data_IF_603143254279
#
_entry.id   IF_603143254279
#
_cell.length_a   1.000
_cell.length_b   1.000
_cell.length_c   1.000
_cell.angle_alpha   90.00
_cell.angle_beta   90.00
_cell.angle_gamma   90.00
#
_symmetry.space_group_name_H-M   'P 1'
#
loop_
_entity.id
_entity.type
_entity.pdbx_description
1 polymer ?
#
# COMPACT_ATOMS: atom_id res chain seq x y z
N UNK A 1 28.79 10.93 -1.88
CA UNK A 1 27.72 11.12 -2.46
C UNK A 1 26.97 9.66 -1.75
N UNK A 2 27.54 8.46 -2.37
CA UNK A 2 26.97 7.09 -1.52
C UNK A 2 27.08 7.03 -0.37
N UNK A 3 28.81 7.63 0.58
CA UNK A 3 28.27 7.84 2.04
C UNK A 3 27.28 8.67 2.96
N UNK A 4 27.02 9.98 2.01
CA UNK A 4 26.03 10.46 3.12
C UNK A 4 24.95 9.51 2.70
N UNK A 5 24.20 9.07 1.56
CA UNK A 5 23.07 8.11 1.72
C UNK A 5 23.32 6.99 2.70
N UNK A 6 23.98 6.42 2.69
CA UNK A 6 24.45 5.35 3.79
C UNK A 6 24.37 5.76 5.50
N UNK A 7 25.31 6.95 5.42
CA UNK A 7 25.06 7.52 6.77
C UNK A 7 23.45 7.98 7.06
N UNK A 8 23.15 8.98 6.46
CA UNK A 8 21.55 9.10 6.49
C UNK A 8 20.64 7.86 6.73
N UNK A 9 20.32 6.69 6.54
CA UNK A 9 19.77 5.71 6.18
C UNK A 9 20.33 4.99 7.55
N UNK A 10 21.44 5.01 8.18
CA UNK A 10 21.66 4.07 9.05
C UNK A 10 21.10 5.00 10.18
N UNK A 11 21.70 6.60 10.41
CA UNK A 11 20.80 7.28 11.36
C UNK A 11 20.00 7.56 11.73
N UNK A 12 18.82 7.78 10.40
CA UNK A 12 17.25 7.57 10.39
C UNK A 12 16.92 6.16 11.72
N UNK A 13 17.66 4.87 11.39
CA UNK A 13 16.77 4.15 12.75
C UNK A 13 17.68 4.05 13.70
N UNK A 14 18.84 4.80 14.30
CA UNK A 14 19.14 4.85 15.41
C UNK A 14 18.53 5.14 16.77
N UNK A 15 16.84 5.74 16.47
CA UNK A 15 16.21 6.12 17.32
C UNK A 15 15.10 5.94 17.20
N UNK A 16 14.76 4.81 15.87
CA UNK A 16 13.56 4.18 15.51
C UNK A 16 13.00 2.89 16.45
N UNK A 17 11.86 3.24 16.61
CA UNK A 17 10.92 2.63 17.99
C UNK A 17 10.44 1.29 16.97
N UNK A 18 10.31 -0.06 16.89
CA UNK A 18 10.03 -1.00 16.45
C UNK A 18 8.46 -1.10 16.84
N UNK A 19 7.61 -1.08 15.82
CA UNK A 19 5.90 -0.85 16.02
C UNK A 19 5.44 -2.10 15.75
N UNK A 20 5.80 -3.09 15.00
CA UNK A 20 5.26 -4.63 14.89
C UNK A 20 6.73 -5.26 13.95
N UNK A 21 6.58 -5.99 14.60
CA UNK A 21 7.66 -7.31 14.03
C UNK A 21 7.34 -8.02 12.55
N UNK A 22 8.37 -9.08 12.39
CA UNK A 22 8.26 -9.72 11.42
C UNK A 22 7.22 -10.87 11.14
N UNK A 23 6.89 -11.05 12.45
CA UNK A 23 5.51 -12.37 12.24
C UNK A 23 4.30 -11.44 12.60
N UNK A 24 4.54 -10.24 13.18
CA UNK A 24 2.59 -10.08 12.93
C UNK A 24 2.52 -9.55 11.69
N UNK A 25 3.21 -9.01 10.93
CA UNK A 25 3.16 -8.20 9.58
C UNK A 25 3.09 -9.76 8.76
N UNK A 26 3.23 -11.03 8.91
CA UNK A 26 3.32 -12.07 8.12
C UNK A 26 1.95 -12.36 8.52
N UNK A 27 1.60 -12.28 9.99
CA UNK A 27 0.12 -12.89 10.71
C UNK A 27 -0.96 -11.75 9.70
N UNK A 28 -0.89 -10.58 9.72
CA UNK A 28 -1.50 -9.40 8.81
C UNK A 28 -1.69 -9.96 7.34
N UNK A 29 -0.70 -9.99 6.69
CA UNK A 29 -0.58 -11.03 5.51
C UNK A 29 -1.48 -12.12 5.17
N UNK A 30 -1.36 -12.90 5.86
CA UNK A 30 -1.86 -14.34 5.83
C UNK A 30 -3.45 -14.20 6.12
N UNK A 31 -3.62 -13.33 7.25
CA UNK A 31 -5.22 -12.98 7.63
C UNK A 31 -5.94 -12.24 6.30
N UNK A 32 -5.24 -11.18 5.50
CA UNK A 32 -5.90 -10.56 4.53
C UNK A 32 -5.76 -11.46 3.47
N UNK A 33 -5.04 -12.56 2.98
CA UNK A 33 -5.51 -13.28 2.12
C UNK A 33 -6.31 -14.23 3.06
N UNK A 34 -6.43 -14.77 3.40
CA UNK A 34 -8.02 -15.34 3.92
C UNK A 34 -9.18 -15.14 3.28
N UNK A 35 -9.06 -13.62 3.97
CA UNK A 35 -10.64 -12.52 3.59
C UNK A 35 -10.97 -13.00 1.98
N UNK A 36 -9.75 -12.75 1.18
CA UNK A 36 -9.61 -12.58 -0.07
C UNK A 36 -10.32 -13.77 -0.39
N UNK A 37 -9.47 -15.04 -0.45
CA UNK A 37 -9.88 -16.68 -0.43
C UNK A 37 -11.29 -16.59 -0.15
N UNK A 38 -11.56 -16.56 1.02
CA UNK A 38 -13.27 -16.50 1.60
C UNK A 38 -13.60 -15.58 0.70
N UNK A 39 -13.70 -14.61 -0.30
CA UNK A 39 -14.70 -14.09 -0.98
C UNK A 39 -14.66 -15.02 -2.80
N UNK A 40 -13.37 -14.98 -2.90
CA UNK A 40 -13.11 -15.44 -4.33
C UNK A 40 -12.87 -17.37 -4.59
N UNK A 41 -12.34 -17.98 -3.83
CA UNK A 41 -11.92 -19.26 -3.77
C UNK A 41 -12.96 -20.12 -3.54
N UNK A 42 -14.28 -19.79 -4.04
CA UNK A 42 -15.44 -21.54 -3.89
C UNK A 42 -15.52 -21.72 -5.88
N UNK A 43 -16.39 -22.34 -5.63
CA UNK A 43 -16.89 -23.46 -7.12
C UNK A 43 -18.00 -21.98 -7.85
N UNK A 44 -18.59 -21.74 -7.23
CA UNK A 44 -19.53 -20.82 -7.71
C UNK A 44 -19.14 -19.66 -8.55
N UNK A 45 -17.69 -19.25 -8.09
CA UNK A 45 -17.23 -18.01 -8.04
C UNK A 45 -16.79 -18.09 -9.82
N UNK A 46 -16.72 -17.02 -10.66
CA UNK A 46 -16.73 -17.15 -11.41
C UNK A 46 -15.65 -15.75 -11.83
N UNK A 47 -15.28 -14.29 -10.91
CA UNK A 47 -14.77 -14.05 -11.01
C UNK A 47 -13.39 -14.07 -11.64
N UNK A 48 -12.96 -13.13 -12.56
CA UNK A 48 -11.31 -12.75 -12.52
C UNK A 48 -10.63 -12.05 -12.13
N UNK A 49 -10.48 -11.70 -10.97
CA UNK A 49 -10.08 -10.36 -10.59
C UNK A 49 -8.75 -9.84 -11.49
N UNK A 50 -8.54 -8.89 -11.48
CA UNK A 50 -7.30 -8.06 -11.93
C UNK A 50 -6.77 -7.01 -10.51
N UNK A 51 -5.27 -7.67 -9.95
CA UNK A 51 -4.92 -6.91 -8.63
C UNK A 51 -3.81 -6.31 -9.27
N UNK A 52 -4.26 -5.08 -8.99
CA UNK A 52 -3.37 -4.28 -9.48
C UNK A 52 -2.14 -3.67 -7.86
N UNK A 53 -1.02 -4.24 -7.69
CA UNK A 53 -0.21 -2.93 -7.15
C UNK A 53 0.12 -1.83 -7.29
N UNK A 54 0.27 -0.93 -6.40
CA UNK A 54 0.27 0.30 -6.50
C UNK A 54 2.07 0.84 -6.05
N UNK A 55 2.24 0.93 -7.43
CA UNK A 55 4.30 0.83 -7.01
C UNK A 55 4.82 1.44 -6.34
N UNK A 56 6.29 1.39 -6.01
CA UNK A 56 7.27 1.87 -4.58
C UNK A 56 6.91 1.34 -3.57
N UNK A 57 5.85 1.90 -2.89
CA UNK A 57 5.49 1.09 -1.26
C UNK A 57 5.05 -0.19 -0.96
N UNK A 58 4.04 -0.49 -1.95
CA UNK A 58 2.99 -1.92 -1.99
C UNK A 58 3.85 -3.20 -2.54
N UNK A 59 4.76 -3.09 -3.14
CA UNK A 59 5.88 -3.95 -3.74
C UNK A 59 6.09 -5.06 -2.76
N UNK A 60 6.60 -4.45 -1.28
CA UNK A 60 6.72 -6.08 -0.54
C UNK A 60 5.49 -6.80 0.09
N UNK A 61 4.28 -6.11 0.25
CA UNK A 61 3.12 -6.18 0.43
C UNK A 61 2.64 -7.03 -0.39
N UNK A 62 2.33 -6.80 -1.65
CA UNK A 62 1.67 -7.49 -2.85
C UNK A 62 2.88 -8.72 -3.11
N UNK A 63 4.44 -8.67 -2.82
CA UNK A 63 5.26 -10.12 -2.99
C UNK A 63 4.24 -10.95 -1.93
N UNK A 64 4.66 -10.78 -1.21
CA UNK A 64 4.09 -11.37 0.01
C UNK A 64 2.49 -12.06 -0.10
N UNK A 65 1.71 -11.21 -0.32
CA UNK A 65 0.16 -11.36 -0.33
C UNK A 65 0.06 -12.29 -2.03
N UNK A 66 0.60 -12.27 -2.78
CA UNK A 66 -0.41 -12.74 -4.40
C UNK A 66 0.25 -14.24 -3.75
N UNK A 67 1.31 -15.14 -3.77
CA UNK A 67 1.63 -16.59 -3.34
C UNK A 67 0.47 -17.05 -2.36
N UNK A 68 -0.19 -16.48 -1.81
CA UNK A 68 -1.23 -16.50 -0.76
C UNK A 68 -2.66 -16.98 -1.07
N UNK A 69 -3.00 -16.15 -2.63
CA UNK A 69 -4.32 -16.43 -3.04
C UNK A 69 -4.36 -17.37 -3.77
N UNK A 70 -6.09 -18.29 -3.71
CA UNK A 70 -5.79 -19.36 -4.00
C UNK A 70 -6.53 -19.57 -5.59
N UNK A 71 -7.12 -18.34 -5.80
CA UNK A 71 -8.14 -18.39 -6.50
C UNK A 71 -7.58 -17.72 -8.07
N UNK A 72 -7.94 -17.58 -9.18
CA UNK A 72 -7.58 -17.11 -10.59
C UNK A 72 -7.59 -15.92 -10.48
N UNK A 73 -6.52 -15.36 -10.78
CA UNK A 73 -6.24 -13.27 -10.79
C UNK A 73 -5.52 -13.43 -12.12
N UNK A 74 -5.18 -12.01 -12.78
CA UNK A 74 -4.43 -11.30 -13.48
C UNK A 74 -3.54 -10.21 -12.69
N UNK A 75 -2.40 -10.14 -12.66
CA UNK A 75 -1.53 -8.97 -12.31
C UNK A 75 -1.10 -8.13 -12.87
N UNK A 76 -1.11 -6.93 -12.79
CA UNK A 76 -0.83 -5.95 -13.13
C UNK A 76 -0.30 -4.71 -12.32
N UNK A 77 0.26 -3.28 -12.83
CA UNK A 77 0.88 -2.38 -11.84
C UNK A 77 0.32 -1.28 -11.81
N UNK A 78 0.39 -0.01 -10.94
CA UNK A 78 0.03 0.98 -11.58
C UNK A 78 1.20 1.85 -10.60
N UNK A 79 1.11 3.10 -10.97
CA UNK A 79 2.13 3.92 -10.43
C UNK A 79 1.91 5.78 -10.16
N UNK A 80 1.56 5.96 -9.38
CA UNK A 80 1.50 7.46 -8.97
C UNK A 80 2.31 7.90 -7.86
N UNK A 81 2.16 9.14 -8.02
CA UNK A 81 2.71 10.24 -7.40
C UNK A 81 2.45 11.85 -7.42
N UNK A 82 2.44 11.86 -6.04
CA UNK A 82 1.76 13.43 -6.03
C UNK A 82 3.49 14.44 -6.06
N UNK A 83 2.20 15.95 -6.34
CA UNK A 83 3.47 17.05 -7.25
C UNK A 83 3.07 18.32 -6.92
N UNK A 84 3.72 19.18 -5.88
CA UNK A 84 3.00 20.57 -5.28
C UNK A 84 3.34 20.66 -4.04
N UNK A 85 3.33 21.83 -3.97
CA UNK A 85 3.39 22.23 -2.34
C UNK A 85 3.08 21.32 -1.29
N UNK A 86 3.37 20.49 -0.64
CA UNK A 86 3.71 19.71 0.80
C UNK A 86 2.38 20.13 1.39
N UNK A 87 1.87 21.38 1.76
CA UNK A 87 0.72 21.44 2.56
C UNK A 87 -0.95 21.38 1.89
N UNK A 88 -0.74 21.75 0.80
CA UNK A 88 -2.21 21.39 0.18
C UNK A 88 -2.43 20.01 -1.04
N UNK A 89 -1.36 19.17 -0.53
CA UNK A 89 -2.05 18.08 -1.41
C UNK A 89 -1.96 17.77 -2.63
N UNK A 90 -1.25 18.10 -3.21
CA UNK A 90 -0.29 18.47 -4.90
C UNK A 90 -1.47 17.35 -5.70
N UNK A 91 -1.04 17.57 -6.90
CA UNK A 91 -1.96 16.99 -8.08
C UNK A 91 -1.39 15.51 -7.81
N UNK A 92 -2.04 14.95 -8.36
CA UNK A 92 -2.03 13.13 -8.82
C UNK A 92 -1.38 12.91 -10.16
N UNK A 93 -0.40 12.50 -10.15
CA UNK A 93 0.93 12.05 -11.50
C UNK A 93 0.76 11.04 -11.63
N UNK A 94 0.20 10.03 -12.49
CA UNK A 94 0.65 9.29 -13.41
C UNK A 94 1.72 8.40 -13.87
N UNK A 95 2.93 7.74 -13.25
CA UNK A 95 3.79 6.89 -14.35
C UNK A 95 3.63 6.47 -14.83
N UNK A 96 2.86 5.39 -14.23
CA UNK A 96 2.08 4.21 -15.03
C UNK A 96 0.21 3.88 -14.53
N UNK A 97 -0.13 4.13 -15.71
CA UNK A 97 -1.98 4.44 -15.31
C UNK A 97 -2.09 2.85 -15.92
N UNK A 98 -3.55 2.48 -15.89
CA UNK A 98 -4.11 1.12 -15.69
C UNK A 98 -4.49 1.17 -17.13
N UNK A 99 -4.57 -0.25 -17.59
CA UNK A 99 -4.99 -0.44 -19.06
C UNK A 99 -6.53 -0.40 -19.27
N UNK A 100 -6.61 -0.88 -20.40
CA UNK A 100 -8.17 -1.30 -20.69
C UNK A 100 -8.85 -2.43 -20.38
N UNK A 101 -7.90 -3.45 -19.54
CA UNK A 101 -8.23 -4.71 -19.27
C UNK A 101 -8.83 -4.81 -17.51
N UNK A 102 -9.17 -3.64 -16.90
CA UNK A 102 -10.42 -2.80 -16.38
C UNK A 102 -11.83 -3.33 -16.22
N UNK A 103 -12.28 -3.36 -17.45
CA UNK A 103 -13.34 -2.96 -17.79
C UNK A 103 -14.17 -3.97 -17.65
N UNK A 104 -15.25 -3.97 -16.59
CA UNK A 104 -16.11 -5.04 -16.50
C UNK A 104 -15.78 -5.84 -15.39
N UNK A 105 -14.86 -5.86 -14.69
CA UNK A 105 -13.89 -6.82 -14.06
C UNK A 105 -14.02 -6.35 -12.80
N UNK A 106 -13.96 -6.52 -11.82
CA UNK A 106 -13.30 -6.53 -10.29
C UNK A 106 -11.88 -6.35 -10.19
N UNK A 107 -11.40 -5.15 -9.23
CA UNK A 107 -10.15 -4.74 -9.52
C UNK A 107 -9.98 -4.56 -8.01
N UNK A 108 -8.93 -5.44 -7.84
CA UNK A 108 -8.30 -5.59 -6.01
C UNK A 108 -6.97 -4.50 -6.18
N UNK A 109 -6.91 -3.57 -5.72
CA UNK A 109 -6.35 -2.45 -5.38
C UNK A 109 -5.43 -2.39 -4.51
N UNK A 110 -3.77 -3.09 -4.53
CA UNK A 110 -3.23 -3.12 -3.37
C UNK A 110 -1.87 -1.86 -2.60
N UNK A 111 -2.54 -1.16 -2.15
CA UNK A 111 -1.35 -0.26 -1.39
C UNK A 111 -0.98 -0.71 -0.13
N UNK A 112 0.71 0.34 0.53
CA UNK A 112 1.28 -0.28 1.68
C UNK A 112 0.84 0.62 2.79
N UNK A 113 0.01 1.78 2.31
CA UNK A 113 -0.52 2.73 3.45
C UNK A 113 -1.40 3.47 3.33
N UNK A 114 -2.68 3.61 3.86
CA UNK A 114 -3.55 4.35 3.52
C UNK A 114 -3.59 5.39 4.97
N UNK A 115 -2.74 6.53 4.25
CA UNK A 115 -2.23 7.58 5.31
C UNK A 115 -3.51 9.05 5.05
N UNK A 116 -3.53 10.16 4.29
CA UNK A 116 -4.69 10.46 4.19
C UNK A 116 -5.88 10.12 3.29
N UNK A 117 -5.63 9.08 2.41
CA UNK A 117 -6.76 8.65 1.35
C UNK A 117 -6.89 9.43 0.03
N UNK A 118 -6.28 10.72 -0.69
CA UNK A 118 -6.11 11.73 -1.37
C UNK A 118 -5.91 10.53 -2.71
N UNK A 119 -4.99 10.39 -2.98
CA UNK A 119 -4.27 9.21 -3.97
C UNK A 119 -5.03 7.80 -4.14
N UNK A 120 -5.61 6.98 -3.08
CA UNK A 120 -6.27 5.80 -2.99
C UNK A 120 -7.36 6.37 -3.69
N UNK A 121 -8.11 7.53 -3.07
CA UNK A 121 -9.43 7.81 -4.14
C UNK A 121 -9.85 8.07 -5.34
N UNK A 122 -8.58 8.86 -5.77
CA UNK A 122 -8.35 9.12 -6.88
C UNK A 122 -7.83 7.58 -7.79
N UNK A 123 -7.44 6.76 -7.54
CA UNK A 123 -7.37 5.90 -8.07
C UNK A 123 -8.26 4.96 -8.08
N UNK A 124 -8.98 4.96 -7.40
CA UNK A 124 -10.46 4.45 -6.94
C UNK A 124 -11.67 4.77 -8.41
N UNK A 125 -11.55 6.23 -8.19
CA UNK A 125 -12.33 6.49 -8.98
C UNK A 125 -11.88 6.58 -10.15
N UNK A 126 -10.49 6.34 -10.71
CA UNK A 126 -10.05 6.25 -12.18
C UNK A 126 -10.62 4.94 -12.44
N UNK A 127 -10.22 3.71 -11.69
CA UNK A 127 -9.91 2.65 -12.12
C UNK A 127 -12.45 2.60 -12.20
N UNK A 128 -13.08 3.18 -12.05
CA UNK A 128 -14.30 2.38 -12.22
C UNK A 128 -14.95 3.90 -13.09
N UNK A 129 -14.16 5.23 -14.03
CA UNK A 129 -14.27 5.66 -14.73
C UNK A 129 -14.17 5.14 -15.66
N UNK A 130 -13.04 4.15 -15.85
CA UNK A 130 -12.39 3.76 -17.01
C UNK A 130 -13.53 1.89 -16.82
N UNK A 131 -14.56 1.79 -16.14
CA UNK A 131 -15.62 0.88 -16.44
C UNK A 131 -15.23 -0.34 -15.65
N UNK A 132 -14.38 -0.57 -14.43
CA UNK A 132 -14.14 -1.47 -13.41
C UNK A 132 -15.65 -1.35 -13.48
N UNK A 133 -15.99 -3.52 -13.06
CA UNK A 133 -17.52 -3.11 -12.07
C UNK A 133 -17.18 -3.08 -10.50
N UNK A 134 -15.92 -3.21 -10.13
CA UNK A 134 -16.08 -2.84 -8.99
C UNK A 134 -14.49 -2.79 -8.27
N UNK A 135 -14.25 -2.24 -7.37
CA UNK A 135 -12.86 -1.97 -6.59
C UNK A 135 -12.43 -1.81 -5.27
N UNK A 136 -12.39 -2.59 -5.13
CA UNK A 136 -11.80 -3.13 -3.38
C UNK A 136 -10.36 -2.97 -3.21
N UNK A 137 -10.07 -1.90 -2.22
CA UNK A 137 -8.97 -1.56 -1.62
C UNK A 137 -8.32 -2.13 -0.37
N UNK A 138 -7.19 -3.10 -0.48
CA UNK A 138 -6.63 -3.82 0.36
C UNK A 138 -5.60 -2.86 0.69
N UNK A 139 -5.60 -2.67 1.72
CA UNK A 139 -4.09 -1.94 2.14
C UNK A 139 -3.67 -2.29 3.35
N UNK A 140 -2.26 -2.26 3.33
CA UNK A 140 -1.41 -2.74 4.12
C UNK A 140 -1.22 -2.61 5.64
N UNK A 141 -0.99 -0.93 5.64
CA UNK A 141 -1.64 -0.28 6.81
C UNK A 141 -2.36 0.60 6.65
N UNK A 142 -3.60 1.07 7.75
CA UNK A 142 -4.51 2.14 8.10
C UNK A 142 -3.91 2.80 8.80
N UNK A 143 -3.76 4.49 8.53
CA UNK A 143 -3.16 5.24 9.92
C UNK A 143 -4.08 5.96 10.21
N UNK A 144 -3.97 5.95 11.65
CA UNK A 144 -4.98 6.42 12.48
C UNK A 144 -5.04 7.99 12.59
N UNK A 145 -5.15 8.71 11.61
CA UNK A 145 -4.53 10.13 11.68
C UNK A 145 -5.44 11.09 12.57
N UNK A 146 -7.26 10.46 12.99
CA UNK A 146 -7.99 11.05 13.77
C UNK A 146 -9.15 12.42 13.11
N UNK A 147 -9.27 12.04 11.92
CA UNK A 147 -9.96 13.17 10.97
C UNK A 147 -10.82 11.87 9.69
N UNK A 148 -11.71 12.21 9.10
CA UNK A 148 -12.27 11.74 8.00
C UNK A 148 -11.53 11.80 6.65
N UNK A 149 -11.52 9.86 6.25
CA UNK A 149 -10.24 10.12 5.38
C UNK A 149 -11.61 9.96 3.84
N UNK A 150 -11.64 10.36 2.21
CA UNK A 150 -12.45 10.91 1.42
C UNK A 150 -12.42 8.98 0.58
N UNK A 151 -11.84 8.15 1.23
CA UNK A 151 -11.60 6.69 0.92
C UNK A 151 -11.42 6.13 2.47
N UNK A 152 -12.50 4.42 2.43
CA UNK A 152 -12.05 3.64 3.28
C UNK A 152 -11.14 2.54 2.66
N UNK A 153 -10.53 2.25 3.35
CA UNK A 153 -10.40 0.00 2.16
C UNK A 153 -10.87 -0.32 3.06
N UNK A 154 -11.52 -1.62 2.26
CA UNK A 154 -12.04 -2.60 2.07
C UNK A 154 -11.45 -3.76 2.91
N UNK A 155 -10.29 -3.43 2.81
CA UNK A 155 -9.32 -4.97 3.71
C UNK A 155 -8.19 -4.09 4.16
N UNK A 156 -7.80 -4.19 5.40
CA UNK A 156 -6.70 -3.47 6.25
C UNK A 156 -5.81 -4.83 6.90
N UNK A 157 -4.53 -4.78 6.32
CA UNK A 157 -3.51 -5.48 7.51
C UNK A 157 -3.56 -4.99 8.48
N UNK A 158 -2.98 -3.45 8.97
CA UNK A 158 -3.36 -3.07 10.45
C UNK A 158 -3.05 -1.68 10.80
N UNK A 159 -3.49 -1.52 11.39
CA UNK A 159 -3.98 -0.03 12.01
C UNK A 159 -2.69 0.49 12.73
N UNK A 160 -2.15 1.76 12.09
CA UNK A 160 -0.81 2.34 12.74
C UNK A 160 -1.48 3.24 13.62
N UNK A 161 -0.37 3.87 14.41
CA UNK A 161 -0.55 4.98 14.90
C UNK A 161 -0.37 6.12 14.31
N UNK A 162 -0.34 7.70 14.33
CA UNK A 162 -0.20 8.67 13.34
C UNK A 162 1.27 9.46 13.07
N UNK A 163 1.99 7.94 13.10
CA UNK A 163 3.45 8.15 12.92
C UNK A 163 3.82 8.08 11.81
N UNK A 164 5.24 8.32 11.46
CA UNK A 164 6.18 8.71 10.28
C UNK A 164 6.69 7.10 10.44
N UNK A 165 5.98 6.13 9.63
CA UNK A 165 6.62 4.77 9.56
C UNK A 165 7.78 4.50 8.32
N UNK A 166 8.12 3.40 8.63
CA UNK A 166 9.37 2.36 7.09
C UNK A 166 8.76 1.09 7.62
N UNK A 167 9.59 0.53 6.60
CA UNK A 167 9.69 -1.62 7.34
C UNK A 167 8.48 -1.24 5.72
N UNK A 168 8.70 -3.05 5.42
CA UNK A 168 7.41 -4.07 4.62
C UNK A 168 7.07 -2.86 3.19
N UNK A 169 8.20 -2.14 2.85
CA UNK A 169 7.45 -1.28 1.57
C UNK A 169 7.53 -0.17 1.77
N UNK A 170 7.30 0.57 2.82
CA UNK A 170 7.46 2.01 3.39
C UNK A 170 8.72 2.22 3.47
N UNK A 171 8.56 3.63 3.01
CA UNK A 171 10.09 4.19 3.08
C UNK A 171 10.49 5.44 3.12
N UNK A 172 11.62 6.07 4.07
CA UNK A 172 12.33 7.46 4.11
C UNK A 172 12.97 7.61 3.14
N UNK A 173 13.03 9.02 2.35
CA UNK A 173 13.74 8.96 1.37
C UNK A 173 14.13 8.01 0.14
N UNK A 174 13.49 6.83 0.09
CA UNK A 174 13.94 5.71 -0.50
C UNK A 174 14.30 4.83 0.17
N UNK A 175 15.15 4.85 1.34
CA UNK A 175 15.49 4.07 2.29
C UNK A 175 14.60 2.69 3.15
N UNK A 176 14.88 1.77 3.31
CA UNK A 176 14.26 0.73 4.90
C UNK A 176 13.20 0.62 4.29
N UNK A 177 12.45 0.44 2.83
CA UNK A 177 11.52 -0.49 2.46
C UNK A 177 12.09 -1.93 3.02
N UNK A 178 13.31 -2.88 2.78
CA UNK A 178 13.57 -3.86 2.85
C UNK A 178 13.41 -4.59 4.47
N UNK A 179 13.50 -3.64 5.80
CA UNK A 179 13.06 -3.39 6.80
C UNK A 179 11.73 -4.76 6.83
N UNK A 180 11.59 -5.78 7.79
CA UNK A 180 10.83 -6.97 7.94
C UNK A 180 9.96 -6.59 8.37
N UNK A 181 9.49 -5.93 9.33
CA UNK A 181 8.59 -5.07 10.10
C UNK A 181 8.26 -4.20 9.88
N UNK A 182 7.90 -3.27 10.81
CA UNK A 182 7.69 -1.69 10.74
C UNK A 182 8.30 -1.22 11.98
N UNK A 183 9.09 0.08 11.25
CA UNK A 183 9.67 1.11 12.62
C UNK A 183 9.08 2.36 12.62
N UNK A 184 8.64 3.21 13.53
CA UNK A 184 8.52 4.14 13.74
C UNK A 184 9.38 5.11 13.86
N UNK A 185 9.69 6.61 12.67
CA UNK A 185 10.70 7.03 12.84
C UNK A 185 9.98 8.52 13.85
N UNK A 186 11.10 8.81 14.88
CA UNK A 186 10.78 10.21 15.29
C UNK A 186 10.49 11.26 14.47
N UNK A 187 9.90 12.41 14.65
CA UNK A 187 10.04 13.39 13.48
C UNK A 187 11.14 13.85 13.51
N UNK A 188 12.14 14.07 15.00
CA UNK A 188 13.19 15.01 15.18
C UNK A 188 14.43 14.14 13.49
N UNK A 189 14.69 13.33 13.51
CA UNK A 189 15.20 12.78 12.60
C UNK A 189 15.20 12.47 11.40
N UNK A 190 13.87 13.09 11.13
CA UNK A 190 13.54 13.33 9.82
C UNK A 190 14.41 14.16 8.78
N UNK A 191 14.76 15.00 9.38
CA UNK A 191 15.17 16.53 8.63
C UNK A 191 16.83 16.33 9.26
N UNK A 192 17.43 15.95 9.83
CA UNK A 192 18.06 15.71 10.27
C UNK A 192 19.46 14.87 8.97
#
# INVERSE_FOLDING_TARGET
>A
MQDFHHNRARDLLKNAEEIFDQEAVQTAVARMAGELNARFDHPENQEFPLVLGVMGGAVVFTGNLLPQLTFPLEFDYIHVSRYGDEDKGGAVVWKVIPRSNVVGRTVIVLDDILDEGETLAHVKQRLLDMGAAEVILAVFCDKAIGKAKPVTADIIGITIPNRFVVGYGMDAYGYWRNLPGLWAIRTEDLNS
#
